data_IF_671291214222
#
_entry.id   IF_671291214222
#
_cell.length_a   1.000
_cell.length_b   1.000
_cell.length_c   1.000
_cell.angle_alpha   90.00
_cell.angle_beta   90.00
_cell.angle_gamma   90.00
#
_symmetry.space_group_name_H-M   'P 1'
#
loop_
_entity.id
_entity.type
_entity.pdbx_description
1 polymer ?
#
# COMPACT_ATOMS: atom_id res chain seq x y z
N UNK A 1 -1.36 -1.27 -26.05
CA UNK A 1 -1.63 -1.49 -24.24
C UNK A 1 -1.59 -1.30 -23.69
N UNK A 2 -0.93 0.80 -23.66
CA UNK A 2 -1.51 1.83 -22.75
C UNK A 2 -2.96 1.90 -22.55
N UNK A 3 -3.65 1.86 -23.76
CA UNK A 3 -5.47 2.33 -24.08
C UNK A 3 -5.53 0.76 -23.49
N UNK A 4 -5.54 -0.07 -23.70
CA UNK A 4 -5.67 -1.72 -22.71
C UNK A 4 -5.65 -1.63 -21.38
N UNK A 5 -4.67 -0.95 -20.67
CA UNK A 5 -4.69 -0.71 -19.53
C UNK A 5 -5.79 0.18 -18.86
N UNK A 6 -5.19 1.23 -19.25
CA UNK A 6 -6.51 2.18 -19.24
C UNK A 6 -8.14 1.80 -19.33
N UNK A 7 -8.47 0.75 -19.54
CA UNK A 7 -10.03 0.50 -19.98
C UNK A 7 -10.06 -0.76 -19.28
N UNK A 8 -8.97 -1.74 -18.81
CA UNK A 8 -9.03 -2.44 -17.93
C UNK A 8 -9.19 -1.80 -16.43
N UNK A 9 -8.16 -0.94 -15.71
CA UNK A 9 -8.90 -0.26 -14.74
C UNK A 9 -10.33 0.67 -14.73
N UNK A 10 -10.96 1.30 -16.04
CA UNK A 10 -11.86 1.53 -16.36
C UNK A 10 -12.72 0.63 -15.97
N UNK A 11 -12.84 -0.34 -16.50
CA UNK A 11 -13.69 -1.93 -15.89
C UNK A 11 -14.10 -2.13 -14.52
N UNK A 12 -12.88 -2.22 -13.53
CA UNK A 12 -12.25 -2.18 -12.03
C UNK A 12 -13.18 -1.01 -11.54
N UNK A 13 -13.00 -0.34 -11.88
CA UNK A 13 -13.88 1.15 -11.42
C UNK A 13 -15.38 1.09 -11.51
N UNK A 14 -15.62 0.80 -12.94
CA UNK A 14 -17.11 0.65 -13.40
C UNK A 14 -17.65 -0.54 -12.63
N UNK A 15 -16.85 -1.69 -12.02
CA UNK A 15 -17.24 -3.27 -11.08
C UNK A 15 -17.46 -2.63 -9.94
N UNK A 16 -16.70 -1.72 -9.62
CA UNK A 16 -16.45 -1.17 -8.18
C UNK A 16 -17.92 -0.53 -7.89
N UNK A 17 -18.14 0.38 -9.07
CA UNK A 17 -19.65 1.11 -8.80
C UNK A 17 -20.94 0.15 -8.35
N UNK A 18 -20.81 -1.01 -9.49
CA UNK A 18 -21.97 -1.75 -9.63
C UNK A 18 -21.81 -2.70 -8.73
N UNK A 19 -21.11 -2.92 -7.54
CA UNK A 19 -21.00 -3.45 -6.41
C UNK A 19 -21.83 -2.59 -5.12
N UNK A 20 -21.70 -1.62 -5.50
CA UNK A 20 -21.78 -0.57 -4.63
C UNK A 20 -23.19 -0.49 -4.83
N UNK A 21 -23.87 -0.03 -5.88
CA UNK A 21 -25.29 -0.29 -6.81
C UNK A 21 -26.23 -1.85 -5.75
N UNK A 22 -25.58 -2.83 -6.01
CA UNK A 22 -26.30 -4.11 -5.93
C UNK A 22 -26.29 -4.82 -4.41
N UNK A 23 -25.07 -4.51 -3.98
CA UNK A 23 -24.48 -5.37 -2.30
C UNK A 23 -24.69 -4.00 -0.90
N UNK A 24 -24.52 -2.87 -1.85
CA UNK A 24 -24.21 -1.80 -0.77
C UNK A 24 -23.02 -1.75 0.26
N UNK A 25 -22.48 -1.08 1.16
CA UNK A 25 -21.46 -0.64 1.63
C UNK A 25 -21.52 -2.08 2.67
N UNK A 26 -21.89 -3.55 2.17
CA UNK A 26 -22.22 -4.24 3.50
C UNK A 26 -20.95 -5.48 3.09
N UNK A 27 -20.08 -5.72 2.44
CA UNK A 27 -19.12 -7.13 2.20
C UNK A 27 -17.80 -6.26 2.14
N UNK A 28 -16.68 -6.63 2.52
CA UNK A 28 -15.23 -6.21 2.59
C UNK A 28 -14.78 -7.24 1.16
N UNK A 29 -15.53 -8.19 0.51
CA UNK A 29 -14.82 -9.36 0.30
C UNK A 29 -14.84 -9.06 -1.36
N UNK A 30 -15.24 -8.20 -1.85
CA UNK A 30 -15.37 -8.01 -3.48
C UNK A 30 -15.04 -6.44 -3.86
N UNK A 31 -13.68 -6.43 -4.74
CA UNK A 31 -13.48 -5.35 -4.92
C UNK A 31 -13.26 -5.33 -7.06
N UNK A 32 -14.02 -4.39 -7.54
CA UNK A 32 -13.65 -4.93 -9.15
C UNK A 32 -14.11 -6.15 -9.32
N UNK A 33 -13.42 -7.02 -10.19
CA UNK A 33 -13.00 -8.06 -10.55
C UNK A 33 -11.50 -9.05 -10.23
N UNK A 34 -10.76 -8.26 -9.58
CA UNK A 34 -9.61 -8.88 -9.80
C UNK A 34 -9.68 -9.42 -7.56
N UNK A 35 -10.63 -9.23 -6.92
CA UNK A 35 -10.42 -9.39 -5.99
C UNK A 35 -11.89 -10.58 -5.19
N UNK A 36 -11.43 -11.72 -5.28
CA UNK A 36 -12.13 -12.54 -4.83
C UNK A 36 -11.67 -13.34 -3.61
N UNK A 37 -10.40 -12.62 -3.24
CA UNK A 37 -9.92 -13.47 -2.33
C UNK A 37 -8.45 -12.57 -1.85
N UNK A 38 -8.81 -11.93 -0.73
CA UNK A 38 -8.18 -11.46 0.50
C UNK A 38 -8.11 -9.44 0.23
N UNK A 39 -8.44 -9.21 1.37
CA UNK A 39 -8.87 -7.55 1.32
C UNK A 39 -8.01 -6.69 1.15
N UNK A 40 -6.22 -7.33 0.52
CA UNK A 40 -5.08 -6.66 0.79
C UNK A 40 -5.13 -6.46 -0.54
N UNK A 41 -4.88 -6.98 -1.89
CA UNK A 41 -4.71 -6.68 -2.61
C UNK A 41 -6.42 -4.96 -3.29
N UNK A 42 -7.22 -4.61 -3.16
CA UNK A 42 -7.44 -3.65 -3.42
C UNK A 42 -6.94 -2.19 -2.97
N UNK A 43 -6.41 -2.80 -1.62
CA UNK A 43 -5.82 -1.02 -0.88
C UNK A 43 -4.65 -0.85 -1.87
N UNK A 44 -3.93 -2.32 -2.57
CA UNK A 44 -2.82 -1.59 -3.48
C UNK A 44 -2.93 -1.23 -4.43
N UNK A 45 -3.74 -2.28 -5.28
CA UNK A 45 -3.86 -1.82 -6.45
C UNK A 45 -4.43 -0.75 -6.80
N UNK A 46 -5.58 -0.35 -5.23
CA UNK A 46 -5.87 1.64 -5.22
C UNK A 46 -4.86 2.24 -5.66
N UNK A 47 -4.08 2.28 -4.80
CA UNK A 47 -2.48 3.47 -4.72
C UNK A 47 -1.85 2.62 -6.08
N UNK A 48 -1.75 1.13 -6.78
CA UNK A 48 -1.00 1.45 -8.28
C UNK A 48 -1.76 1.89 -9.25
N UNK A 49 -3.25 2.47 -9.37
CA UNK A 49 -3.95 2.88 -10.01
C UNK A 49 -3.74 4.36 -10.61
N UNK A 50 -3.61 5.48 -8.99
CA UNK A 50 -3.01 6.09 -8.32
C UNK A 50 -1.83 6.32 -9.14
N UNK A 51 -0.57 6.14 -8.97
CA UNK A 51 0.40 5.80 -9.42
C UNK A 51 0.52 6.07 -11.26
N UNK A 52 -0.20 5.20 -11.48
CA UNK A 52 -0.04 4.86 -12.42
C UNK A 52 -1.00 6.36 -13.50
N UNK A 53 -1.84 6.87 -13.11
CA UNK A 53 -3.05 7.92 -13.58
C UNK A 53 -1.82 9.09 -13.44
N UNK A 54 -1.22 9.23 -12.12
CA UNK A 54 -0.17 10.92 -11.85
C UNK A 54 0.96 10.62 -12.57
N UNK A 55 0.96 9.46 -13.31
CA UNK A 55 2.13 9.24 -14.30
C UNK A 55 1.46 9.87 -15.80
N UNK A 56 0.78 9.50 -16.29
CA UNK A 56 -0.10 9.62 -17.56
C UNK A 56 -0.19 11.34 -17.55
N UNK A 57 -0.89 11.94 -16.38
CA UNK A 57 -1.00 13.43 -15.97
C UNK A 57 0.27 14.34 -16.43
N UNK A 58 1.22 13.60 -15.52
CA UNK A 58 2.68 14.44 -15.58
C UNK A 58 3.18 14.59 -16.82
N UNK A 59 3.22 13.59 -17.95
CA UNK A 59 4.00 13.45 -18.98
C UNK A 59 2.52 14.13 -19.97
N UNK A 60 1.24 15.11 -19.46
CA UNK A 60 0.03 15.68 -20.30
C UNK A 60 0.18 15.06 -21.56
N UNK A 61 0.20 13.53 -21.61
CA UNK A 61 0.22 13.12 -23.11
C UNK A 61 -0.85 12.51 -23.26
N UNK A 62 -2.14 12.62 -22.41
CA UNK A 62 -4.06 12.06 -22.76
C UNK A 62 -4.60 13.90 -21.77
N UNK A 63 -5.18 14.57 -22.43
CA UNK A 63 -6.18 15.16 -21.83
C UNK A 63 -7.16 14.66 -20.80
N UNK A 64 -6.68 14.12 -19.63
CA UNK A 64 -7.62 13.64 -18.67
C UNK A 64 -7.95 14.87 -17.78
N UNK A 65 -9.21 15.13 -18.44
CA UNK A 65 -9.84 16.10 -17.52
C UNK A 65 -9.40 15.88 -15.96
N UNK A 66 -8.87 17.39 -15.05
CA UNK A 66 -8.22 17.18 -14.16
C UNK A 66 -8.32 16.99 -12.83
N UNK A 67 -9.32 15.93 -13.05
CA UNK A 67 -10.00 15.45 -11.72
C UNK A 67 -9.97 13.64 -11.84
N UNK A 68 -10.06 13.53 -13.02
CA UNK A 68 -10.07 11.38 -13.80
C UNK A 68 -9.48 10.76 -12.74
N UNK A 69 -8.20 11.26 -12.80
CA UNK A 69 -7.17 10.43 -11.55
C UNK A 69 -7.30 10.24 -10.48
N UNK A 70 -8.74 11.00 -9.65
CA UNK A 70 -9.01 10.62 -8.44
C UNK A 70 -10.26 9.27 -8.72
N UNK A 71 -10.62 8.97 -9.84
CA UNK A 71 -11.92 7.83 -10.20
C UNK A 71 -11.24 6.38 -8.87
N UNK A 72 -9.81 6.19 -8.56
CA UNK A 72 -9.84 5.06 -8.28
C UNK A 72 -10.12 4.92 -6.87
N UNK A 73 -10.63 6.77 -6.49
CA UNK A 73 -10.97 6.56 -4.62
C UNK A 73 -12.18 5.80 -4.94
N UNK A 74 -12.65 5.69 -5.91
CA UNK A 74 -14.40 4.34 -5.86
C UNK A 74 -13.98 2.95 -5.72
N UNK A 75 -13.00 2.72 -5.95
CA UNK A 75 -12.51 1.66 -5.34
C UNK A 75 -12.33 1.47 -3.90
N UNK A 76 -11.45 2.47 -3.43
CA UNK A 76 -11.15 2.29 -2.04
C UNK A 76 -12.22 2.44 -1.44
N UNK A 77 -13.44 3.46 -1.63
CA UNK A 77 -14.79 3.50 -1.35
C UNK A 77 -15.46 2.14 -1.01
N UNK A 78 -15.27 1.02 -1.93
CA UNK A 78 -16.38 0.35 -2.50
C UNK A 78 -15.60 -0.92 -1.70
N UNK A 79 -14.16 -1.16 -0.90
CA UNK A 79 -13.64 -1.68 -0.39
C UNK A 79 -13.89 -2.15 0.90
N UNK A 80 -14.27 -1.00 1.60
CA UNK A 80 -14.18 -0.52 2.91
C UNK A 80 -13.16 -1.15 4.19
N UNK A 81 -12.25 -1.07 3.52
CA UNK A 81 -10.91 -1.50 4.08
C UNK A 81 -10.82 -0.18 4.99
N UNK A 82 -10.35 0.09 6.05
CA UNK A 82 -9.71 0.70 6.84
C UNK A 82 -8.54 1.51 6.33
N UNK A 83 -7.37 0.18 6.27
CA UNK A 83 -5.91 0.70 5.98
C UNK A 83 -5.48 2.21 4.96
N UNK A 84 -6.60 2.61 3.70
CA UNK A 84 -6.72 4.01 2.88
C UNK A 84 -7.64 4.94 3.52
N UNK A 85 -7.94 4.96 5.24
CA UNK A 85 -8.45 5.92 5.69
C UNK A 85 -6.84 6.52 6.18
N UNK A 86 -6.10 5.90 6.73
CA UNK A 86 -4.83 6.83 6.99
C UNK A 86 -3.72 6.50 5.61
N UNK A 87 -3.85 6.12 4.67
CA UNK A 87 -2.72 5.85 4.19
C UNK A 87 -2.92 6.66 2.52
N UNK A 88 -4.01 6.57 2.46
CA UNK A 88 -4.88 7.84 1.12
C UNK A 88 -4.34 9.10 1.09
N UNK A 89 -4.81 9.80 2.67
CA UNK A 89 -4.05 11.12 3.05
C UNK A 89 -2.96 11.46 2.85
N UNK A 90 -1.98 10.54 3.30
CA UNK A 90 -0.86 10.59 3.11
C UNK A 90 -0.25 10.25 1.09
N UNK A 91 -0.65 9.17 0.44
CA UNK A 91 -0.37 9.17 -1.07
C UNK A 91 -0.96 10.38 -1.35
N UNK A 92 -2.28 10.42 -1.26
CA UNK A 92 -2.62 12.00 -2.26
C UNK A 92 -2.03 13.12 -1.77
N UNK A 93 -1.73 13.71 -0.93
CA UNK A 93 -0.60 14.48 -0.48
C UNK A 93 0.90 14.34 -1.74
N UNK A 94 1.94 13.18 -1.41
CA UNK A 94 2.82 12.87 -2.76
C UNK A 94 2.36 12.75 -3.80
N UNK A 95 0.95 12.51 -3.84
CA UNK A 95 0.46 12.44 -6.09
C UNK A 95 0.25 14.09 -6.37
N UNK A 96 -0.72 14.85 -5.13
CA UNK A 96 -0.87 15.83 -6.01
C UNK A 96 0.07 17.22 -6.12
N UNK A 97 1.26 16.95 -5.09
CA UNK A 97 2.57 17.63 -5.49
C UNK A 97 3.71 17.04 -6.51
N UNK A 98 3.24 15.75 -6.68
CA UNK A 98 3.95 15.20 -7.60
C UNK A 98 4.14 16.47 -8.69
N UNK A 99 3.38 16.81 -9.33
CA UNK A 99 3.59 17.70 -10.80
C UNK A 99 4.47 18.61 -10.45
N UNK A 100 4.13 19.32 -9.09
CA UNK A 100 5.41 20.48 -8.83
C UNK A 100 6.84 20.12 -9.01
N UNK A 101 7.41 20.89 -9.73
CA UNK A 101 9.28 20.83 -9.52
C UNK A 101 9.62 21.43 -8.51
N UNK A 102 9.22 22.57 -7.65
CA UNK A 102 9.72 23.23 -6.62
C UNK A 102 8.32 22.89 -5.54
N UNK A 103 8.31 22.30 -4.19
CA UNK A 103 7.66 22.69 -2.89
C UNK A 103 7.35 23.36 -2.59
N UNK A 104 6.44 24.35 -2.99
CA UNK A 104 5.85 25.93 -2.45
C UNK A 104 5.29 25.93 -1.13
N UNK A 105 5.27 26.43 0.05
CA UNK A 105 4.61 26.16 1.23
C UNK A 105 2.96 26.74 0.70
N UNK A 106 2.84 27.69 0.45
CA UNK A 106 1.53 27.63 -0.79
C UNK A 106 0.68 26.72 -1.69
N UNK A 107 1.54 25.63 -1.82
CA UNK A 107 1.27 24.56 -2.75
C UNK A 107 1.07 23.39 -1.66
N UNK A 108 1.96 23.19 -0.49
CA UNK A 108 1.42 22.11 0.93
C UNK A 108 -0.06 22.66 1.27
N UNK A 109 -0.07 24.11 2.00
CA UNK A 109 -0.96 24.57 2.37
C UNK A 109 -2.39 24.37 1.94
N UNK A 110 -2.43 24.57 0.72
CA UNK A 110 -3.67 24.49 0.03
C UNK A 110 -4.34 23.04 0.10
N UNK A 111 -3.20 22.01 0.00
CA UNK A 111 -3.90 20.28 0.11
C UNK A 111 -4.28 20.16 1.45
N UNK A 112 -3.25 20.64 2.68
CA UNK A 112 -3.89 20.33 4.05
C UNK A 112 -4.67 20.14 4.05
N UNK A 113 -5.92 21.42 3.98
CA UNK A 113 -7.79 21.00 4.42
C UNK A 113 -8.12 19.84 3.70
N UNK A 114 -7.45 19.11 2.19
CA UNK A 114 -8.53 18.15 2.00
C UNK A 114 -7.85 16.54 2.39
N UNK A 115 -6.49 16.80 3.12
CA UNK A 115 -6.03 15.62 3.38
C UNK A 115 -6.07 15.63 4.69
N UNK A 116 -7.33 16.67 5.97
CA UNK A 116 -7.90 16.46 7.06
C UNK A 116 -9.31 16.02 6.99
N UNK A 117 -9.68 16.64 5.46
CA UNK A 117 -11.46 16.13 5.26
C UNK A 117 -11.18 14.64 5.10
N UNK A 118 -10.57 14.31 4.26
CA UNK A 118 -10.39 13.17 3.53
C UNK A 118 -10.17 12.28 4.89
N UNK A 119 -9.52 12.11 6.03
CA UNK A 119 -9.28 11.57 7.03
C UNK A 119 -10.23 11.79 8.16
N UNK A 120 -10.57 12.91 8.08
CA UNK A 120 -12.01 12.91 8.92
C UNK A 120 -13.24 12.56 8.57
N UNK A 121 -13.38 12.57 7.18
CA UNK A 121 -14.67 11.57 6.23
C UNK A 121 -14.24 10.17 6.64
N UNK A 122 -13.41 9.62 6.68
CA UNK A 122 -12.62 8.52 6.49
C UNK A 122 -12.63 7.64 7.67
N UNK A 123 -12.57 8.74 9.00
CA UNK A 123 -12.68 8.05 10.29
C UNK A 123 -14.33 8.46 10.80
N UNK A 124 -15.14 8.95 10.06
CA UNK A 124 -17.15 8.85 10.21
C UNK A 124 -17.60 7.86 9.63
N UNK A 125 -16.75 7.56 8.42
CA UNK A 125 -17.77 6.38 7.69
C UNK A 125 -16.73 5.24 7.80
N UNK A 126 -16.49 4.85 8.54
CA UNK A 126 -15.71 3.49 8.61
C UNK A 126 -16.47 2.86 10.03
N UNK A 127 -16.83 2.23 10.03
CA UNK A 127 -17.70 1.63 11.47
C UNK A 127 -16.73 1.69 12.88
N UNK A 128 -15.06 0.72 11.98
CA UNK A 128 -14.27 0.15 13.21
C UNK A 128 -13.57 1.26 13.54
N UNK A 129 -13.66 2.59 13.02
CA UNK A 129 -12.97 3.89 13.49
C UNK A 129 -13.69 4.99 14.27
N UNK A 130 -14.39 4.93 14.65
CA UNK A 130 -15.47 5.65 15.86
C UNK A 130 -16.14 4.81 16.75
N UNK A 131 -16.25 5.69 18.16
CA UNK A 131 -17.16 4.41 19.50
C UNK A 131 -17.91 4.21 19.30
N UNK A 132 -18.88 4.85 18.42
CA UNK A 132 -20.45 3.59 18.20
C UNK A 132 -20.59 2.70 17.31
N UNK A 133 -19.30 2.35 16.61
CA UNK A 133 -19.23 1.11 15.73
C UNK A 133 -20.06 1.31 14.61
N UNK A 134 -20.49 2.21 14.13
CA UNK A 134 -21.41 2.97 13.13
C UNK A 134 -21.05 3.94 11.74
N UNK A 135 -21.52 3.49 10.78
CA UNK A 135 -21.74 4.24 9.06
C UNK A 135 -21.58 5.99 10.11
N UNK A 136 -21.44 7.04 9.77
CA UNK A 136 -21.33 8.31 10.17
C UNK A 136 -21.21 8.89 11.52
N UNK A 137 -20.60 7.84 12.42
CA UNK A 137 -19.74 7.83 13.95
C UNK A 137 -19.25 9.15 14.56
N UNK A 138 -18.98 9.59 15.25
CA UNK A 138 -18.34 10.82 16.38
C UNK A 138 -16.55 10.23 15.11
N UNK A 139 -16.45 11.35 14.92
CA UNK A 139 -15.06 11.74 14.41
C UNK A 139 -13.83 11.62 16.32
N UNK A 140 -13.66 10.95 16.68
CA UNK A 140 -12.73 10.65 17.68
C UNK A 140 -10.90 10.44 17.59
N UNK A 141 -10.32 11.53 18.01
CA UNK A 141 -9.00 10.97 17.29
C UNK A 141 -8.30 10.14 18.14
N UNK A 142 -8.18 10.37 19.56
CA UNK A 142 -8.07 9.28 21.11
C UNK A 142 -8.71 8.22 20.43
N UNK A 143 -9.36 7.75 20.16
CA UNK A 143 -10.02 6.16 19.42
C UNK A 143 -9.47 5.78 18.88
N UNK A 144 -8.95 6.52 17.65
CA UNK A 144 -8.59 6.55 16.02
C UNK A 144 -7.29 6.10 16.61
N UNK A 145 -6.57 6.27 17.23
CA UNK A 145 -4.72 5.99 17.85
C UNK A 145 -4.85 5.02 18.62
N UNK A 146 -6.34 5.07 19.64
CA UNK A 146 -6.04 3.49 20.75
C UNK A 146 -6.18 2.28 19.28
N UNK A 147 -7.17 2.58 18.90
CA UNK A 147 -7.04 1.73 17.77
C UNK A 147 -6.42 1.13 16.85
N UNK A 148 -6.00 2.38 16.64
CA UNK A 148 -4.63 2.04 15.11
C UNK A 148 -3.20 1.18 16.43
N UNK A 149 -3.05 1.26 17.51
CA UNK A 149 -2.05 1.01 18.59
C UNK A 149 -2.93 -0.61 18.74
N UNK A 150 -3.77 -0.48 19.01
CA UNK A 150 -4.18 -2.08 19.66
C UNK A 150 -4.38 -3.00 18.82
N UNK A 151 -4.69 -2.53 17.41
CA UNK A 151 -5.04 -3.18 15.84
C UNK A 151 -3.48 -3.85 15.64
N UNK A 152 -2.50 -2.95 15.89
CA UNK A 152 -1.11 -3.34 14.85
C UNK A 152 -0.23 -3.87 16.40
N UNK A 153 0.09 -3.95 17.82
CA UNK A 153 0.45 -4.12 18.76
C UNK A 153 -0.03 -5.15 19.36
N UNK A 154 -1.15 -4.99 19.77
CA UNK A 154 -2.89 -5.78 20.85
C UNK A 154 -2.94 -5.07 21.79
N UNK A 155 -2.14 -3.66 22.37
CA UNK A 155 -2.17 -2.57 23.37
C UNK A 155 -2.24 -1.43 22.84
N UNK A 156 -3.36 -0.43 23.35
CA UNK A 156 -3.23 0.85 22.78
C UNK A 156 -2.30 1.68 24.01
N UNK A 157 -1.86 0.96 24.58
CA UNK A 157 -0.23 2.29 25.57
C UNK A 157 0.43 1.73 24.75
N UNK A 158 1.14 2.27 24.73
CA UNK A 158 3.52 1.84 23.77
C UNK A 158 4.20 1.50 24.34
N UNK A 159 4.19 1.54 26.08
CA UNK A 159 5.12 0.97 26.75
C UNK A 159 4.79 -0.59 27.19
N UNK A 160 3.86 -0.63 26.58
CA UNK A 160 3.37 -2.40 27.09
C UNK A 160 3.94 -3.19 25.73
N UNK A 161 3.67 -2.46 24.43
CA UNK A 161 4.35 -3.04 23.27
C UNK A 161 5.44 -4.21 23.26
N UNK A 162 6.03 -4.34 24.51
CA UNK A 162 7.08 -5.63 24.86
C UNK A 162 7.07 -6.24 25.87
N UNK A 163 5.87 -6.03 26.53
CA UNK A 163 5.94 -6.51 28.08
C UNK A 163 5.17 -7.59 27.89
N UNK A 164 4.99 -8.27 27.46
CA UNK A 164 4.32 -9.58 26.58
C UNK A 164 5.32 -10.83 25.97
N UNK A 165 5.27 -11.80 26.44
CA UNK A 165 5.91 -12.73 26.07
C UNK A 165 5.37 -13.22 24.37
N UNK A 166 4.40 -12.75 24.02
CA UNK A 166 3.06 -13.50 22.85
C UNK A 166 2.53 -11.95 22.44
N UNK A 167 3.49 -11.30 21.06
CA UNK A 167 3.21 -10.26 20.49
C UNK A 167 2.07 -10.67 19.48
N UNK A 168 1.10 -9.27 19.20
CA UNK A 168 0.19 -9.42 18.31
C UNK A 168 -0.01 -8.54 17.06
N UNK A 169 -0.89 -9.07 16.23
CA UNK A 169 -1.00 -7.85 15.01
C UNK A 169 0.08 -7.16 14.26
N UNK A 170 0.25 -6.62 12.92
CA UNK A 170 1.09 -6.36 11.79
C UNK A 170 2.32 -6.09 12.80
N UNK A 171 2.37 -4.77 13.31
CA UNK A 171 3.25 -4.38 13.83
C UNK A 171 3.77 -4.94 14.71
N UNK A 172 3.29 -5.87 16.14
CA UNK A 172 3.95 -6.46 16.92
C UNK A 172 4.74 -7.72 16.39
N UNK A 173 4.25 -7.70 15.02
CA UNK A 173 5.24 -9.36 13.99
C UNK A 173 6.54 -8.91 13.98
N UNK A 174 6.86 -7.49 13.78
CA UNK A 174 8.32 -7.07 13.89
C UNK A 174 9.11 -7.64 14.36
N UNK A 175 8.70 -7.39 15.45
CA UNK A 175 9.56 -8.17 16.63
C UNK A 175 10.05 -9.38 16.53
N UNK A 176 9.61 -10.20 16.28
CA UNK A 176 9.36 -11.61 15.50
C UNK A 176 10.87 -11.63 14.47
N UNK A 177 10.94 -10.52 13.87
CA UNK A 177 12.06 -10.83 13.06
C UNK A 177 13.73 -11.11 13.75
N UNK A 178 13.46 -10.69 15.38
CA UNK A 178 14.74 -10.59 15.88
C UNK A 178 14.43 -12.22 16.57
N UNK A 179 13.09 -12.53 16.61
CA UNK A 179 12.99 -14.08 17.78
C UNK A 179 12.76 -14.86 16.85
N UNK A 180 13.89 -15.50 15.98
CA UNK A 180 13.31 -16.38 14.92
C UNK A 180 12.84 -18.05 15.61
N UNK A 181 13.54 -18.18 16.86
CA UNK A 181 12.38 -19.30 17.60
C UNK A 181 10.91 -19.46 17.80
N UNK A 182 10.86 -18.21 18.12
CA UNK A 182 9.38 -17.62 18.06
C UNK A 182 8.30 -17.84 17.03
N UNK A 183 9.05 -17.62 15.38
CA UNK A 183 7.96 -18.02 15.19
C UNK A 183 8.49 -19.13 14.10
N UNK A 184 8.86 -20.66 14.98
CA UNK A 184 9.64 -21.44 14.78
C UNK A 184 10.41 -21.82 13.91
N UNK A 185 11.03 -20.89 13.74
CA UNK A 185 12.61 -21.78 13.38
C UNK A 185 13.97 -21.79 13.95
N UNK A 186 13.96 -22.95 13.92
CA UNK A 186 14.27 -24.07 15.23
C UNK A 186 16.16 -23.63 15.12
N UNK A 187 16.62 -23.93 13.98
CA UNK A 187 17.80 -23.78 14.02
C UNK A 187 18.49 -22.93 12.48
N UNK A 188 19.69 -23.03 12.49
CA UNK A 188 20.40 -21.96 11.84
C UNK A 188 20.26 -22.66 10.16
N UNK A 189 19.88 -23.73 9.61
CA UNK A 189 19.56 -24.16 8.25
C UNK A 189 17.93 -23.22 8.17
N UNK A 190 16.42 -23.79 9.43
CA UNK A 190 15.73 -22.78 8.70
C UNK A 190 15.62 -21.47 9.19
N UNK A 191 16.56 -20.77 9.91
CA UNK A 191 16.70 -19.34 9.50
C UNK A 191 17.36 -18.62 8.93
N UNK A 192 18.07 -19.49 7.38
CA UNK A 192 19.01 -19.31 6.07
C UNK A 192 17.61 -19.83 5.20
N UNK A 193 16.95 -19.99 5.53
CA UNK A 193 15.92 -21.09 4.18
C UNK A 193 14.74 -20.83 4.68
N UNK A 194 14.42 -20.79 5.60
CA UNK A 194 12.99 -21.05 5.75
C UNK A 194 12.57 -21.92 6.15
N UNK A 195 11.21 -22.63 6.21
CA UNK A 195 10.24 -23.30 6.47
C UNK A 195 9.52 -23.78 5.19
N UNK A 196 9.40 -23.12 3.87
CA UNK A 196 8.19 -23.09 2.93
C UNK A 196 6.98 -22.58 3.33
N UNK A 197 6.11 -22.40 2.43
CA UNK A 197 5.16 -21.91 2.42
C UNK A 197 3.60 -23.35 2.52
N UNK A 198 3.95 -24.47 2.09
CA UNK A 198 2.93 -25.86 1.93
C UNK A 198 2.63 -25.61 3.17
N UNK A 199 2.95 -25.88 4.23
CA UNK A 199 2.23 -26.41 5.57
C UNK A 199 1.26 -25.09 5.58
N UNK A 200 1.30 -23.89 5.87
CA UNK A 200 0.55 -22.70 5.56
C UNK A 200 -0.40 -22.95 4.41
N UNK A 201 0.08 -22.61 3.70
CA UNK A 201 -1.35 -22.97 2.24
C UNK A 201 -2.21 -23.78 2.36
N UNK A 202 -1.81 -25.10 2.94
CA UNK A 202 -2.46 -25.94 2.55
C UNK A 202 -3.26 -26.27 4.67
N UNK A 203 -3.05 -25.13 5.60
CA UNK A 203 -3.76 -24.54 6.42
C UNK A 203 -5.01 -24.47 6.66
N UNK A 204 -5.96 -25.23 7.63
CA UNK A 204 -7.44 -24.54 7.77
C UNK A 204 -7.83 -22.81 7.53
N UNK A 205 -6.81 -22.10 8.36
CA UNK A 205 -6.63 -20.32 8.28
C UNK A 205 -6.23 -19.77 6.45
N UNK A 206 -5.40 -21.22 6.32
CA UNK A 206 -5.22 -21.00 4.67
C UNK A 206 -4.23 -19.59 4.54
N UNK A 207 -3.87 -19.02 5.71
CA UNK A 207 -3.47 -17.15 5.58
C UNK A 207 -2.26 -17.48 7.10
N UNK A 208 -0.98 -16.85 6.74
CA UNK A 208 -0.21 -16.75 8.01
C UNK A 208 -1.13 -15.81 9.48
N UNK A 209 -1.61 -16.59 10.09
CA UNK A 209 -1.91 -15.74 11.36
C UNK A 209 -1.13 -16.45 11.95
N UNK A 210 -0.53 -16.00 13.25
CA UNK A 210 0.07 -16.32 14.21
C UNK A 210 -0.60 -17.17 15.22
N UNK A 211 0.13 -18.29 15.79
CA UNK A 211 -0.97 -19.34 17.27
C UNK A 211 -0.21 -20.36 16.88
N UNK A 212 -0.69 -21.29 17.83
CA UNK A 212 0.30 -22.90 18.07
C UNK A 212 -0.59 -23.67 17.00
N UNK A 213 -1.52 -23.60 15.96
CA UNK A 213 -1.47 -24.07 14.90
C UNK A 213 0.07 -24.65 14.46
N UNK A 214 0.86 -23.47 13.83
CA UNK A 214 2.36 -23.20 13.35
C UNK A 214 3.02 -23.23 13.79
N UNK A 215 3.28 -23.11 15.31
CA UNK A 215 4.66 -22.77 16.50
C UNK A 215 4.72 -21.54 16.84
N UNK A 216 3.81 -20.84 15.96
CA UNK A 216 4.02 -19.22 16.29
C UNK A 216 3.76 -18.37 17.23
N UNK A 217 4.34 -18.19 17.75
CA UNK A 217 4.03 -17.21 19.33
C UNK A 217 3.91 -15.67 18.92
N UNK A 218 2.16 -16.09 18.52
CA UNK A 218 1.87 -14.82 17.74
C UNK A 218 0.59 -14.82 17.50
N UNK A 219 -0.45 -13.75 17.76
CA UNK A 219 -1.84 -13.39 17.69
C UNK A 219 -1.84 -12.42 16.35
N UNK A 220 -2.88 -13.34 15.59
CA UNK A 220 -3.21 -12.18 14.36
C UNK A 220 -2.90 -11.98 12.54
N UNK A 221 -2.45 -11.32 12.27
CA UNK A 221 -2.11 -11.15 11.03
C UNK A 221 -0.60 -11.18 11.10
N UNK A 222 0.32 -11.83 10.29
CA UNK A 222 1.80 -11.53 9.78
C UNK A 222 1.95 -10.24 9.35
N UNK A 223 3.19 -9.75 9.70
CA UNK A 223 3.57 -8.40 8.44
C UNK A 223 4.11 -9.63 7.33
N UNK A 224 4.42 -9.05 6.01
CA UNK A 224 4.94 -10.05 4.82
C UNK A 224 6.41 -10.00 4.80
N UNK A 225 7.17 -9.22 5.65
CA UNK A 225 8.62 -9.10 6.17
C UNK A 225 8.64 -10.24 7.22
N UNK A 226 7.59 -11.07 7.92
CA UNK A 226 7.75 -11.99 8.98
C UNK A 226 7.38 -13.27 8.05
N UNK A 227 6.44 -12.99 7.23
CA UNK A 227 5.84 -14.15 6.31
C UNK A 227 6.89 -14.49 5.36
N UNK A 228 7.86 -13.73 4.56
CA UNK A 228 9.14 -14.20 3.85
C UNK A 228 9.90 -14.63 4.77
N UNK A 229 9.99 -14.10 5.66
CA UNK A 229 11.12 -14.59 6.57
C UNK A 229 11.24 -16.04 7.19
N UNK A 230 9.83 -15.92 7.51
CA UNK A 230 9.55 -17.71 7.60
C UNK A 230 9.34 -18.64 6.41
N UNK A 231 9.06 -17.93 5.45
CA UNK A 231 9.27 -19.08 4.41
C UNK A 231 10.26 -19.44 3.82
N UNK A 232 11.28 -18.18 3.42
CA UNK A 232 12.41 -18.31 2.47
C UNK A 232 13.91 -18.11 3.01
N UNK A 233 13.42 -17.84 4.51
CA UNK A 233 14.54 -17.69 5.31
C UNK A 233 14.89 -16.02 5.33
N UNK A 234 15.78 -16.00 5.89
CA UNK A 234 17.55 -14.94 5.76
C UNK A 234 17.78 -14.63 4.29
N UNK A 235 18.10 -15.65 3.79
CA UNK A 235 18.41 -15.39 2.23
C UNK A 235 17.35 -15.20 1.31
N UNK A 236 15.84 -15.84 1.13
CA UNK A 236 14.79 -15.59 -0.11
C UNK A 236 14.62 -14.42 1.18
N UNK A 237 14.84 -13.54 1.85
CA UNK A 237 14.35 -12.15 2.15
C UNK A 237 14.96 -11.08 1.61
N UNK A 238 16.22 -11.74 2.22
CA UNK A 238 16.93 -10.29 1.88
C UNK A 238 17.01 -10.34 0.09
N UNK A 239 17.22 -11.22 -0.61
CA UNK A 239 16.56 -11.14 -1.94
C UNK A 239 16.09 -10.74 -2.58
N UNK A 240 14.77 -10.95 -1.86
CA UNK A 240 13.38 -10.50 -2.17
C UNK A 240 13.71 -8.57 -1.84
N UNK A 241 14.17 -9.16 -0.88
CA UNK A 241 14.03 -6.82 -0.62
C UNK A 241 15.47 -5.98 -1.46
N UNK A 242 16.32 -6.77 -2.13
CA UNK A 242 17.36 -6.26 -3.09
C UNK A 242 16.70 -6.81 -4.36
N UNK A 243 16.22 -7.38 -4.79
CA UNK A 243 15.10 -7.65 -5.95
C UNK A 243 14.18 -6.13 -6.42
N UNK A 244 13.26 -6.00 -4.78
CA UNK A 244 12.26 -5.14 -5.14
C UNK A 244 13.28 -3.74 -5.06
N UNK A 245 14.41 -3.87 -4.16
CA UNK A 245 15.05 -2.49 -4.31
C UNK A 245 15.46 -2.11 -5.83
N UNK A 246 16.00 -3.45 -6.15
CA UNK A 246 16.64 -2.85 -7.65
C UNK A 246 15.75 -2.66 -8.88
N UNK A 247 14.24 -2.92 -8.81
CA UNK A 247 13.41 -3.07 -9.59
C UNK A 247 12.82 -1.25 -9.79
N UNK A 248 12.73 -0.58 -7.70
CA UNK A 248 12.62 0.74 -7.67
C UNK A 248 13.44 1.37 -8.34
N UNK A 249 14.96 1.38 -8.29
CA UNK A 249 15.85 1.90 -8.40
C UNK A 249 16.24 2.17 -10.08
N UNK A 250 15.65 1.35 -10.74
CA UNK A 250 15.75 1.66 -11.89
C UNK A 250 14.95 2.73 -12.30
N UNK A 251 13.88 3.41 -11.30
CA UNK A 251 13.16 4.44 -11.64
C UNK A 251 14.19 5.94 -11.46
N UNK A 252 13.92 6.87 -13.11
CA UNK A 252 14.72 7.73 -13.11
C UNK A 252 14.47 9.14 -12.08
N UNK A 253 12.99 8.77 -12.12
CA UNK A 253 11.89 10.22 -11.67
C UNK A 253 12.45 10.07 -10.53
N UNK A 254 13.17 11.07 -9.30
CA UNK A 254 13.27 11.07 -8.11
C UNK A 254 12.07 10.67 -7.24
N UNK A 255 11.10 11.71 -7.68
CA UNK A 255 9.75 11.72 -6.97
C UNK A 255 8.75 10.10 -7.30
N UNK A 256 8.82 9.62 -8.17
CA UNK A 256 8.26 8.23 -8.27
C UNK A 256 9.36 7.62 -7.49
N UNK A 257 10.15 7.40 -7.17
CA UNK A 257 10.93 6.51 -6.83
C UNK A 257 10.61 6.49 -5.40
N UNK A 258 10.69 7.87 -4.60
CA UNK A 258 10.44 7.63 -3.33
C UNK A 258 8.89 7.55 -3.07
N UNK A 259 7.99 7.66 -4.11
CA UNK A 259 6.37 7.21 -3.90
C UNK A 259 6.19 5.60 -3.76
N UNK A 260 7.01 5.31 -4.80
CA UNK A 260 6.93 3.42 -4.53
C UNK A 260 7.80 2.57 -3.44
N UNK A 261 8.99 3.79 -2.89
CA UNK A 261 9.77 3.08 -2.21
C UNK A 261 9.18 3.49 -0.75
N UNK A 262 8.16 4.45 -0.39
CA UNK A 262 7.15 4.71 0.59
C UNK A 262 6.34 3.48 0.87
N UNK A 263 5.81 3.31 -0.73
CA UNK A 263 4.62 2.23 -0.61
C UNK A 263 5.03 1.04 -0.07
N UNK A 264 5.79 0.58 -1.06
CA UNK A 264 6.80 -0.66 -0.82
C UNK A 264 7.59 -0.95 0.87
N UNK A 265 8.14 0.00 1.69
CA UNK A 265 8.67 -0.16 2.80
C UNK A 265 7.24 -0.80 3.77
N UNK A 266 6.48 0.18 3.58
CA UNK A 266 4.76 0.61 4.29
C UNK A 266 4.51 -0.97 4.20
N UNK A 267 3.95 -1.40 3.20
CA UNK A 267 3.87 -3.02 2.37
C UNK A 267 4.56 -3.97 3.08
N UNK A 268 5.53 -3.48 3.49
CA UNK A 268 6.32 -4.86 3.71
C UNK A 268 6.23 -5.19 5.07
N UNK A 269 6.65 -4.00 5.47
CA UNK A 269 6.56 -3.89 7.22
C UNK A 269 5.22 -3.89 8.25
N UNK A 270 4.48 -3.62 7.59
CA UNK A 270 3.19 -2.86 7.93
C UNK A 270 1.88 -3.65 7.42
N UNK A 271 1.99 -4.36 5.95
CA UNK A 271 0.96 -5.29 5.51
C UNK A 271 1.24 -6.25 4.87
N UNK A 272 1.14 -6.76 3.56
CA UNK A 272 0.73 -8.09 3.10
C UNK A 272 2.08 -8.13 1.56
N UNK A 273 2.75 -7.48 1.62
CA UNK A 273 3.52 -6.88 0.61
C UNK A 273 2.59 -7.10 -0.96
N UNK A 274 1.92 -6.68 -1.45
CA UNK A 274 0.95 -6.81 -2.41
C UNK A 274 1.36 -6.19 -3.48
N UNK A 275 2.62 -5.76 -3.10
CA UNK A 275 3.17 -4.58 -4.72
C UNK A 275 3.82 -5.46 -5.38
N UNK A 276 4.66 -6.66 -5.18
CA UNK A 276 5.18 -7.28 -5.80
C UNK A 276 5.41 -8.52 -6.23
N UNK A 277 4.41 -8.69 -4.60
CA UNK A 277 3.92 -10.11 -4.88
C UNK A 277 2.73 -10.46 -5.57
N UNK A 278 2.05 -9.69 -5.74
CA UNK A 278 1.10 -9.54 -6.44
C UNK A 278 0.44 -9.47 -8.26
N UNK A 279 0.11 -10.26 -8.79
CA UNK A 279 0.99 -10.33 -10.36
C UNK A 279 0.44 -8.87 -11.01
N UNK A 280 -0.59 -8.53 -10.54
CA UNK A 280 -1.63 -7.09 -11.36
C UNK A 280 -0.70 -5.98 -10.46
N UNK A 281 -0.68 -5.77 -9.61
CA UNK A 281 -0.23 -4.61 -9.15
C UNK A 281 1.48 -4.78 -9.77
N UNK A 282 2.41 -5.93 -9.35
CA UNK A 282 3.53 -5.93 -9.82
C UNK A 282 3.93 -5.78 -11.51
N UNK A 283 2.82 -6.17 -12.27
CA UNK A 283 2.61 -5.91 -13.53
C UNK A 283 2.64 -4.35 -14.07
N UNK A 284 1.75 -4.05 -13.38
CA UNK A 284 1.08 -2.50 -13.36
C UNK A 284 2.62 -1.62 -13.16
N UNK A 285 2.80 -1.39 -11.91
CA UNK A 285 4.02 -1.16 -11.11
C UNK A 285 5.18 -1.14 -12.39
N UNK A 286 6.35 -1.79 -12.81
CA UNK A 286 6.95 -2.33 -14.11
C UNK A 286 6.54 -1.79 -14.94
N UNK A 287 5.41 -2.21 -15.47
CA UNK A 287 4.86 -0.79 -16.76
C UNK A 287 5.02 0.32 -16.44
N UNK A 288 4.87 1.27 -15.55
CA UNK A 288 4.82 2.38 -14.71
C UNK A 288 6.36 2.57 -14.85
N UNK A 289 7.02 2.22 -14.35
CA UNK A 289 8.36 2.58 -14.35
C UNK A 289 8.88 2.73 -15.66
N UNK A 290 8.54 1.83 -16.50
CA UNK A 290 9.16 1.86 -17.84
C UNK A 290 8.53 2.81 -19.16
N UNK A 291 6.97 3.34 -18.53
CA UNK A 291 6.53 3.98 -18.89
C UNK A 291 7.15 5.62 -19.04
N UNK A 292 7.06 5.95 -17.38
CA UNK A 292 7.67 7.01 -17.10
C UNK A 292 9.46 7.18 -17.44
N UNK A 293 10.39 6.30 -17.61
CA UNK A 293 11.53 5.89 -17.77
C UNK A 293 11.57 6.72 -19.44
N UNK A 294 10.70 6.16 -20.03
CA UNK A 294 10.86 5.87 -21.51
C UNK A 294 10.72 7.83 -22.10
N UNK A 295 9.98 8.14 -21.30
CA UNK A 295 9.30 10.01 -21.91
C UNK A 295 10.86 10.91 -20.71
N UNK A 296 10.90 10.26 -19.84
CA UNK A 296 12.48 11.26 -19.20
C UNK A 296 13.41 11.58 -20.25
N UNK A 297 13.59 10.10 -21.39
CA UNK A 297 14.33 9.88 -22.35
C UNK A 297 14.29 11.36 -23.05
N UNK A 298 13.21 11.37 -23.52
CA UNK A 298 12.78 12.07 -24.42
C UNK A 298 12.61 13.65 -24.80
N UNK A 299 12.59 13.93 -23.27
CA UNK A 299 12.77 15.65 -23.05
C UNK A 299 14.20 16.05 -23.58
N UNK A 300 14.30 16.70 -24.75
CA UNK A 300 15.83 17.31 -24.97
C UNK A 300 16.15 17.80 -23.95
N UNK A 301 17.42 17.73 -23.95
CA UNK A 301 18.43 18.67 -23.12
C UNK A 301 18.30 19.64 -24.01
N UNK A 302 17.17 20.90 -23.97
CA UNK A 302 17.54 22.31 -25.35
C UNK A 302 18.54 22.78 -24.52
N UNK A 303 19.80 22.74 -25.81
CA UNK A 303 20.87 23.19 -25.96
C UNK A 303 20.52 24.68 -25.59
N UNK A 304 21.48 24.98 -24.17
CA UNK A 304 21.14 26.67 -23.77
C UNK A 304 21.16 28.04 -25.05
N UNK A 305 20.48 28.24 -25.69
CA UNK A 305 20.28 29.15 -25.78
C UNK A 305 21.35 30.16 -26.10
N UNK A 306 22.61 29.77 -26.63
CA UNK A 306 23.79 31.12 -26.56
C UNK A 306 22.13 32.22 -27.19
N UNK A 307 22.47 33.41 -25.76
CA UNK A 307 21.94 34.39 -26.37
C UNK A 307 23.15 35.22 -27.21
N UNK A 308 23.17 35.06 -28.93
CA UNK A 308 23.73 35.67 -29.66
C UNK A 308 23.20 37.43 -29.03
N UNK A 309 24.25 37.87 -28.89
CA UNK A 309 24.29 39.58 -28.50
C UNK A 309 23.91 40.02 -30.05
N UNK A 310 22.51 40.39 -30.24
CA UNK A 310 22.57 41.76 -31.76
C UNK A 310 23.63 42.82 -31.46
N UNK A 311 24.10 42.96 -32.85
CA UNK A 311 24.94 44.40 -33.02
C UNK A 311 25.26 45.17 -32.13
#
# INVERSE_FOLDING_TARGET
MLSLLISAIFIQIFLSFVKIIIYGLKSESIVGSVQYIGGGAAVVLTFVFLIFFSIIQIEKRFRLKKYIYLLPIIVFIASLKRAPVFLYPVFYFFLVIFPYKKLSLNNIVKYVPVVLLLFYFGVRTNATLNPENSNWGSFNLKYVTDYMFEYNFGTSKVYEINETDITSGRGGSLLLLFQPGKIGLQNAKEILFGQGIVDYALSSEGRFVGGKAYGIEHYGLLSSAVVIFYSLGLSGFIFMVLMSLYIIFLIRTKRLLWIILILYIFELFFYGNQLFINHASAFLIIFSIYYSNYFELKVPIMPLKKYSGYE
#
